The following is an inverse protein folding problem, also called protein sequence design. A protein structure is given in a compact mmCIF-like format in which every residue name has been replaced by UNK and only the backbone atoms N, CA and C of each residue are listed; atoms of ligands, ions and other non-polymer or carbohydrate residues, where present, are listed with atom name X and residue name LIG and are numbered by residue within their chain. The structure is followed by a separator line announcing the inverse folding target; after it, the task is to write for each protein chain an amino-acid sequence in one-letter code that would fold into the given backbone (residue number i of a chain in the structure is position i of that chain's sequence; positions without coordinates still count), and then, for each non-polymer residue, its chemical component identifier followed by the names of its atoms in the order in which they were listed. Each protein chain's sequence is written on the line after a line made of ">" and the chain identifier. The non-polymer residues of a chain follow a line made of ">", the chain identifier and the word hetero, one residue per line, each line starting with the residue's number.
data_IF_080334400829
#
_entry.id   IF_080334400829
#
_cell.length_a   1.000
_cell.length_b   1.000
_cell.length_c   1.000
_cell.angle_alpha   90.00
_cell.angle_beta   90.00
_cell.angle_gamma   90.00
#
_symmetry.space_group_name_H-M   'P 1'
#
loop_
_entity.id
_entity.type
_entity.pdbx_description
1 polymer ?
#
# COMPACT_ATOMS: atom_id res chain seq x y z
N UNK A 1 -18.12 9.82 -4.72
CA UNK A 1 -18.35 10.12 -3.07
C UNK A 1 -17.72 9.63 -2.53
N UNK A 2 -16.82 9.94 -1.64
CA UNK A 2 -15.91 9.89 -0.75
C UNK A 2 -16.36 9.52 0.79
N UNK A 3 -16.08 7.99 1.33
CA UNK A 3 -16.74 7.67 2.51
C UNK A 3 -16.00 8.67 3.52
N UNK A 4 -17.22 8.75 4.69
CA UNK A 4 -16.69 9.48 6.15
C UNK A 4 -15.60 8.19 6.99
N UNK A 5 -15.01 8.59 7.85
CA UNK A 5 -14.94 7.43 9.15
C UNK A 5 -16.19 6.48 9.31
N UNK A 6 -17.45 7.20 10.10
CA UNK A 6 -18.17 6.29 9.98
C UNK A 6 -18.62 5.31 8.94
N UNK A 7 -19.05 5.54 8.20
CA UNK A 7 -18.97 4.58 6.73
C UNK A 7 -18.47 3.96 5.96
N UNK A 8 -16.89 4.34 6.36
CA UNK A 8 -15.70 3.52 6.70
C UNK A 8 -15.96 2.14 7.15
N UNK A 9 -16.08 2.53 9.02
CA UNK A 9 -16.24 1.94 9.63
C UNK A 9 -17.60 0.53 9.50
N UNK A 10 -18.68 1.14 8.88
CA UNK A 10 -19.67 0.49 8.82
C UNK A 10 -19.43 -0.30 7.61
N UNK A 11 -18.81 0.34 6.35
CA UNK A 11 -18.02 -0.95 5.56
C UNK A 11 -17.61 -1.80 5.63
N UNK A 12 -16.65 -2.16 6.95
CA UNK A 12 -15.96 -2.88 7.61
C UNK A 12 -16.74 -4.26 8.07
N UNK A 13 -17.93 -3.43 8.67
CA UNK A 13 -18.81 -4.45 9.37
C UNK A 13 -19.68 -5.22 8.82
N UNK A 14 -20.03 -4.53 7.61
CA UNK A 14 -21.19 -5.15 6.51
C UNK A 14 -19.88 -5.68 5.44
N UNK A 15 -18.62 -6.03 6.06
CA UNK A 15 -17.86 -6.63 4.73
C UNK A 15 -17.97 -6.34 3.15
N UNK A 16 -18.04 -5.18 3.03
CA UNK A 16 -17.86 -4.30 2.26
C UNK A 16 -16.85 -3.94 1.98
N UNK A 17 -15.77 -4.03 3.05
CA UNK A 17 -14.37 -3.50 2.51
C UNK A 17 -13.76 -4.70 3.80
N UNK A 18 -12.46 -4.65 3.71
CA UNK A 18 -12.31 -5.50 4.21
C UNK A 18 -10.29 -5.29 4.77
N UNK A 19 -10.06 -5.09 5.74
CA UNK A 19 -8.79 -5.00 6.38
C UNK A 19 -7.92 -5.95 7.45
N UNK A 20 -7.19 -6.42 6.98
CA UNK A 20 -6.70 -7.60 8.11
C UNK A 20 -5.05 -7.45 7.88
N UNK A 21 -4.37 -7.14 9.60
CA UNK A 21 -5.27 -7.22 10.45
C UNK A 21 -6.73 -5.84 10.54
N UNK A 22 -7.68 -6.14 11.67
CA UNK A 22 -8.21 -4.94 11.55
C UNK A 22 -7.73 -3.23 12.64
N UNK A 23 -8.07 -1.95 11.60
CA UNK A 23 -7.12 -1.20 12.26
C UNK A 23 -7.66 -1.40 13.47
N UNK A 24 -6.72 -0.51 14.32
CA UNK A 24 -7.27 0.40 15.43
C UNK A 24 -7.92 1.49 15.61
N UNK A 25 -8.49 2.04 16.58
CA UNK A 25 -9.42 3.48 16.70
C UNK A 25 -8.89 4.58 16.12
N UNK A 26 -7.26 4.77 16.20
CA UNK A 26 -6.67 5.40 15.94
C UNK A 26 -6.25 5.49 14.55
N UNK A 27 -6.45 4.49 13.74
CA UNK A 27 -5.72 4.34 12.56
C UNK A 27 -6.99 4.77 11.85
N UNK A 28 -8.19 5.51 12.41
CA UNK A 28 -9.10 6.29 11.63
C UNK A 28 -8.66 7.84 11.27
N UNK A 29 -8.86 8.04 9.94
CA UNK A 29 -9.02 9.40 10.01
C UNK A 29 -10.37 10.11 9.48
N UNK A 30 -10.79 10.76 8.36
CA UNK A 30 -11.83 11.58 8.74
C UNK A 30 -12.89 11.15 7.26
N UNK A 31 -11.48 10.80 6.39
CA UNK A 31 -12.11 10.25 4.91
C UNK A 31 -11.39 8.50 4.75
N UNK A 32 -10.65 8.59 5.64
CA UNK A 32 -8.79 7.70 5.17
C UNK A 32 -8.70 6.68 6.31
N UNK A 33 -7.91 5.42 6.36
CA UNK A 33 -7.73 4.94 7.34
C UNK A 33 -5.92 4.56 6.96
N UNK A 34 -5.92 4.87 8.05
CA UNK A 34 -3.92 4.44 7.99
C UNK A 34 -3.74 3.11 8.34
N UNK A 35 -2.45 3.01 7.07
CA UNK A 35 -2.17 1.43 7.15
C UNK A 35 -0.71 1.32 7.67
N UNK A 36 0.27 0.17 8.37
CA UNK A 36 0.86 0.25 8.46
C UNK A 36 2.27 0.07 7.28
N UNK A 37 3.40 0.29 7.85
CA UNK A 37 4.13 -0.35 6.64
C UNK A 37 5.06 -1.30 7.02
N UNK A 38 4.85 -3.07 6.28
CA UNK A 38 5.71 -3.55 6.66
C UNK A 38 6.98 -3.91 6.73
N UNK A 39 7.73 -5.03 6.99
CA UNK A 39 9.48 -5.14 6.82
C UNK A 39 9.83 -5.57 5.47
N UNK A 40 8.75 -5.76 4.60
CA UNK A 40 9.39 -6.20 3.53
C UNK A 40 9.98 -5.14 2.23
N UNK A 41 11.16 -5.16 1.56
CA UNK A 41 11.22 -4.07 0.84
C UNK A 41 12.27 -4.65 -0.30
N UNK A 42 11.53 -4.39 -1.76
CA UNK A 42 11.83 -4.61 -2.88
C UNK A 42 12.51 -3.87 -3.60
N UNK A 43 13.99 -3.45 -3.33
CA UNK A 43 14.66 -2.49 -4.49
C UNK A 43 15.13 -2.99 -5.79
N UNK A 44 14.98 -1.96 -6.46
CA UNK A 44 14.97 -2.08 -8.23
C UNK A 44 16.45 -2.46 -7.85
N UNK A 45 17.18 -3.15 -8.82
CA UNK A 45 18.35 -3.21 -9.23
C UNK A 45 19.00 -2.40 -10.23
N UNK A 46 19.95 -1.94 -10.40
CA UNK A 46 20.56 -0.73 -11.34
C UNK A 46 20.30 -1.33 -12.65
N UNK A 47 20.56 -0.36 -13.36
CA UNK A 47 21.13 -0.29 -14.96
C UNK A 47 19.43 -0.22 -15.88
N UNK A 48 19.36 -1.10 -17.17
CA UNK A 48 18.46 -0.76 -17.61
C UNK A 48 17.36 -2.35 -17.72
N UNK A 49 15.98 -1.36 -18.01
CA UNK A 49 15.28 -2.66 -17.40
C UNK A 49 13.69 -2.20 -18.63
N UNK A 50 13.84 -2.75 -19.56
CA UNK A 50 12.35 -2.95 -20.72
C UNK A 50 11.57 -4.11 -20.58
N UNK A 51 10.01 -3.74 -20.92
CA UNK A 51 9.29 -5.04 -20.53
C UNK A 51 8.23 -4.24 -21.39
N UNK A 52 7.67 -5.25 -22.42
CA UNK A 52 6.37 -5.07 -23.03
C UNK A 52 5.35 -5.14 -22.39
N UNK A 53 4.42 -4.02 -22.40
CA UNK A 53 3.36 -4.15 -21.69
C UNK A 53 2.56 -4.77 -21.98
N UNK A 54 2.32 -5.12 -22.96
CA UNK A 54 1.75 -6.22 -24.03
C UNK A 54 1.44 -8.08 -23.48
N UNK A 55 2.55 -7.71 -22.97
CA UNK A 55 2.81 -9.49 -22.71
C UNK A 55 2.37 -9.66 -21.42
N UNK A 56 1.80 -11.12 -21.16
CA UNK A 56 1.45 -11.31 -19.14
C UNK A 56 3.07 -11.43 -18.97
N UNK A 57 2.94 -11.31 -17.48
CA UNK A 57 4.34 -11.91 -16.58
C UNK A 57 5.19 -10.66 -15.77
N UNK A 58 4.52 -9.33 -16.20
CA UNK A 58 5.25 -8.13 -15.84
C UNK A 58 5.65 -8.09 -14.67
N UNK A 59 4.24 -8.41 -13.60
CA UNK A 59 4.86 -8.68 -12.17
C UNK A 59 5.71 -9.34 -11.57
N UNK A 60 6.03 -10.71 -12.50
CA UNK A 60 7.02 -11.51 -12.20
C UNK A 60 8.26 -10.82 -12.65
N UNK A 61 8.44 -10.46 -13.54
CA UNK A 61 9.71 -9.96 -13.91
C UNK A 61 9.85 -8.61 -13.20
N UNK A 62 9.29 -7.93 -12.79
CA UNK A 62 9.63 -6.87 -12.06
C UNK A 62 10.53 -7.35 -10.73
N UNK A 63 9.48 -8.33 -10.41
CA UNK A 63 10.34 -8.93 -9.35
C UNK A 63 11.48 -9.72 -9.12
N UNK A 64 11.61 -10.34 -10.65
CA UNK A 64 12.89 -10.45 -10.70
C UNK A 64 14.56 -9.81 -10.42
N UNK A 65 13.63 -8.19 -11.16
CA UNK A 65 14.79 -7.22 -11.24
C UNK A 65 14.73 -6.40 -9.70
N UNK A 66 14.22 -6.79 -9.04
CA UNK A 66 14.38 -6.49 -7.80
C UNK A 66 15.31 -7.57 -6.54
N UNK A 67 15.99 -6.54 -5.64
CA UNK A 67 16.62 -7.47 -4.58
C UNK A 67 15.56 -7.04 -3.40
N UNK A 68 15.27 -8.36 -2.94
CA UNK A 68 14.11 -8.45 -1.52
C UNK A 68 14.94 -8.56 -0.18
N UNK A 69 14.75 -7.55 0.86
CA UNK A 69 15.40 -7.69 1.76
C UNK A 69 14.24 -7.22 2.83
N UNK A 70 14.81 -7.21 4.28
CA UNK A 70 13.52 -6.57 5.21
C UNK A 70 14.14 -5.18 5.52
N UNK A 71 13.40 -4.48 6.51
CA UNK A 71 13.97 -2.94 6.69
C UNK A 71 14.48 -3.57 8.00
N UNK A 72 15.91 -3.38 8.25
CA UNK A 72 15.80 -3.19 9.93
C UNK A 72 15.26 -2.70 10.78
N UNK A 73 15.84 -3.09 12.22
CA UNK A 73 15.28 -2.23 13.69
C UNK A 73 16.06 -0.73 13.63
N UNK A 74 16.92 -0.69 12.82
CA UNK A 74 16.99 0.60 12.83
C UNK A 74 16.73 1.80 11.90
N UNK A 75 16.16 1.11 11.12
CA UNK A 75 15.53 1.79 9.77
C UNK A 75 16.17 1.33 8.76
N UNK A 76 15.72 1.42 7.25
CA UNK A 76 16.59 1.63 6.32
C UNK A 76 16.83 3.30 5.70
N UNK A 77 17.83 3.50 5.12
CA UNK A 77 18.14 4.68 4.56
C UNK A 77 17.75 5.07 3.34
N UNK A 78 16.66 5.75 3.30
CA UNK A 78 16.27 5.96 1.65
C UNK A 78 17.10 7.32 1.37
N UNK A 79 18.23 6.96 0.46
CA UNK A 79 18.74 7.92 -0.23
C UNK A 79 18.22 9.01 -1.64
N UNK A 80 18.99 10.27 -1.54
CA UNK A 80 17.99 10.95 -2.94
C UNK A 80 17.82 10.25 -3.86
N UNK A 81 16.91 10.47 -4.98
CA UNK A 81 16.93 10.05 -6.35
C UNK A 81 16.37 8.34 -6.31
N UNK A 82 16.55 7.90 -5.18
CA UNK A 82 16.29 5.87 -5.04
C UNK A 82 14.59 6.04 -4.60
N UNK A 83 14.18 5.01 -4.96
CA UNK A 83 12.81 4.51 -4.55
C UNK A 83 13.47 3.04 -4.14
N UNK A 84 12.16 2.30 -3.04
CA UNK A 84 12.25 1.23 -2.95
C UNK A 84 10.57 1.09 -2.99
N UNK A 85 10.04 -0.27 -3.04
CA UNK A 85 8.84 -0.70 -2.84
C UNK A 85 8.76 -1.49 -1.55
N UNK A 86 7.60 -0.80 -0.73
CA UNK A 86 7.54 -1.55 0.28
C UNK A 86 6.28 -2.35 0.26
N UNK A 87 5.48 -2.83 1.65
CA UNK A 87 4.55 -3.59 1.66
C UNK A 87 3.93 -3.12 3.01
N UNK A 88 2.47 -3.07 3.33
CA UNK A 88 1.61 -3.03 4.10
C UNK A 88 1.62 -4.21 4.98
N UNK A 89 1.47 -3.86 6.02
CA UNK A 89 0.84 -5.19 6.84
C UNK A 89 -0.18 -5.68 6.73
N UNK A 90 -0.93 -4.69 6.47
CA UNK A 90 -1.98 -5.01 6.39
C UNK A 90 -2.74 -5.53 4.78
N UNK A 91 -3.93 -6.26 4.48
CA UNK A 91 -4.12 -6.48 3.53
C UNK A 91 -5.74 -5.87 3.45
N UNK A 92 -5.83 -5.61 2.40
CA UNK A 92 -7.31 -4.62 1.73
C UNK A 92 -7.62 -5.69 0.57
N UNK A 93 -9.19 -5.90 0.55
CA UNK A 93 -9.83 -6.68 -0.05
C UNK A 93 -11.33 -5.57 -0.25
N UNK A 94 -11.29 -5.47 -2.05
CA UNK A 94 -12.87 -4.92 -1.48
C UNK A 94 -13.90 -5.52 -2.71
N UNK A 95 -14.58 -6.13 -1.89
CA UNK A 95 -15.24 -7.56 -2.44
C UNK A 95 -16.66 -7.16 -3.37
N UNK A 96 -17.07 -7.44 -4.26
CA UNK A 96 -17.69 -7.37 -5.43
C UNK A 96 -19.47 -7.76 -4.58
N UNK A 97 -20.17 -7.03 -4.30
CA UNK A 97 -21.23 -7.68 -3.56
C UNK A 97 -22.57 -6.89 -4.58
N UNK A 98 -23.44 -8.02 -5.08
CA UNK A 98 -24.57 -7.55 -5.33
C UNK A 98 -24.52 -6.35 -7.03
N UNK A 99 -23.06 -6.81 -7.52
CA UNK A 99 -22.96 -5.99 -8.55
C UNK A 99 -22.56 -4.77 -8.16
N UNK A 100 -22.00 -4.93 -6.77
CA UNK A 100 -21.08 -3.20 -6.29
C UNK A 100 -20.05 -3.45 -5.28
N UNK A 101 -19.03 -2.42 -5.74
CA UNK A 101 -17.50 -2.62 -4.80
C UNK A 101 -17.45 -1.16 -4.81
N UNK A 102 -16.56 -0.64 -3.67
CA UNK A 102 -15.73 0.37 -3.65
C UNK A 102 -15.02 0.49 -4.15
N UNK A 103 -14.28 1.22 -4.62
CA UNK A 103 -12.92 1.99 -4.88
C UNK A 103 -11.68 2.30 -3.74
N UNK A 104 -10.60 2.26 -3.71
CA UNK A 104 -9.72 3.12 -2.65
C UNK A 104 -8.56 2.91 -3.90
N UNK A 105 -7.84 4.68 -3.15
CA UNK A 105 -6.61 4.92 -3.29
C UNK A 105 -5.59 5.00 -2.42
N UNK A 106 -4.27 4.56 -2.62
CA UNK A 106 -2.98 4.71 -1.60
C UNK A 106 -2.66 5.85 -1.85
N UNK A 107 -2.64 6.57 -0.54
CA UNK A 107 -1.98 8.15 -0.45
C UNK A 107 -0.82 8.14 0.73
N UNK A 108 0.36 8.70 0.32
CA UNK A 108 0.90 9.32 1.39
C UNK A 108 0.59 10.38 2.45
N UNK A 109 1.02 10.04 3.53
CA UNK A 109 0.23 10.84 4.49
C UNK A 109 1.24 11.98 4.56
N UNK A 110 0.53 13.42 4.80
CA UNK A 110 0.56 14.46 4.76
C UNK A 110 2.38 15.21 5.78
N UNK A 111 2.22 14.42 6.89
CA UNK A 111 3.17 13.97 7.95
C UNK A 111 4.80 13.86 7.20
N UNK A 112 4.61 12.55 6.58
CA UNK A 112 5.77 11.72 6.09
C UNK A 112 6.26 12.87 5.11
N UNK A 113 4.97 13.07 4.12
CA UNK A 113 5.61 14.13 2.61
C UNK A 113 6.40 15.13 3.41
N UNK A 114 6.16 16.21 4.31
CA UNK A 114 6.63 17.39 4.94
C UNK A 114 8.02 16.81 5.77
N UNK A 115 8.24 15.34 5.92
CA UNK A 115 9.54 15.28 6.47
C UNK A 115 10.38 14.81 5.18
N UNK A 116 9.95 14.75 4.25
CA UNK A 116 10.71 14.98 2.84
C UNK A 116 11.48 15.43 2.48
N UNK A 117 10.91 17.00 2.75
CA UNK A 117 11.56 18.53 2.35
C UNK A 117 12.63 18.53 2.89
#
# INVERSE_FOLDING_TARGET
>A
MILSNTEIQKALTEARLIISPEPQPNDYDTTAVNLHLGVGLAIPKGGSFNYDLTKPGFATTLARNCDHTEIPATGYPLEPKKFVLGITVERVGLPLISGKTLAARIEGKSSVARAAC
#
